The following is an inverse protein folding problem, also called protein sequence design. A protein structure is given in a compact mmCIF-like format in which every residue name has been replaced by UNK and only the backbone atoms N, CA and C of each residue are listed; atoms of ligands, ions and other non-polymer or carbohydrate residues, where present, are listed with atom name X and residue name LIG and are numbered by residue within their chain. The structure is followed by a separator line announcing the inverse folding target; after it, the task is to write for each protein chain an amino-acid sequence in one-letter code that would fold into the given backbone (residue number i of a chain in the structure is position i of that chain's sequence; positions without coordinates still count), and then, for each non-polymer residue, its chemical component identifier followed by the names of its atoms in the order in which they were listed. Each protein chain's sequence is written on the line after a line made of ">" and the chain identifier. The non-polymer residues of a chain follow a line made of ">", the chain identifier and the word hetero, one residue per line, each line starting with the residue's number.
data_IF_031666099269
#
_entry.id   IF_031666099269
#
_cell.length_a   1.000
_cell.length_b   1.000
_cell.length_c   1.000
_cell.angle_alpha   90.00
_cell.angle_beta   90.00
_cell.angle_gamma   90.00
#
_symmetry.space_group_name_H-M   'P 1'
#
loop_
_entity.id
_entity.type
_entity.pdbx_description
1 polymer ?
#
# COMPACT_ATOMS: atom_id res chain seq x y z
N UNK A 1 20.55 -33.02 33.14
CA UNK A 1 20.28 -32.05 31.34
C UNK A 1 19.77 -31.28 31.46
N UNK A 2 19.43 -29.70 31.76
CA UNK A 2 19.20 -28.90 31.78
C UNK A 2 18.92 -27.91 30.59
N UNK A 3 17.95 -29.04 29.24
CA UNK A 3 18.30 -28.48 27.80
C UNK A 3 16.77 -28.30 27.25
N UNK A 4 15.92 -28.57 28.17
CA UNK A 4 14.51 -28.26 27.84
C UNK A 4 13.62 -28.07 28.70
N UNK A 5 13.71 -26.34 28.78
CA UNK A 5 12.81 -25.62 29.51
C UNK A 5 12.44 -25.03 28.15
N UNK A 6 11.18 -25.15 27.51
CA UNK A 6 10.36 -24.54 26.34
C UNK A 6 10.29 -23.43 26.75
N UNK A 7 10.22 -22.28 27.74
CA UNK A 7 10.18 -21.53 28.18
C UNK A 7 11.61 -20.28 28.35
N UNK A 8 12.72 -21.00 28.06
CA UNK A 8 13.92 -19.73 27.68
C UNK A 8 14.55 -19.83 26.21
N UNK A 9 14.02 -18.74 26.01
CA UNK A 9 14.67 -17.98 25.01
C UNK A 9 16.39 -17.56 25.08
N UNK A 10 17.11 -18.34 24.25
CA UNK A 10 18.51 -17.82 24.08
C UNK A 10 19.15 -17.10 22.93
N UNK A 11 19.29 -16.09 23.41
CA UNK A 11 19.83 -14.77 22.07
C UNK A 11 21.47 -15.09 21.82
N UNK A 12 21.96 -15.11 21.10
CA UNK A 12 23.33 -15.55 21.25
C UNK A 12 24.11 -14.54 19.79
N UNK A 13 25.04 -13.47 20.06
CA UNK A 13 25.87 -12.66 19.28
C UNK A 13 27.34 -12.86 19.54
N UNK A 14 27.74 -13.30 18.40
CA UNK A 14 29.42 -13.00 18.52
C UNK A 14 30.28 -12.02 17.27
N UNK A 15 31.11 -11.18 17.75
CA UNK A 15 31.49 -10.09 17.45
C UNK A 15 33.15 -10.61 17.31
N UNK A 16 33.66 -10.92 16.13
CA UNK A 16 35.04 -10.78 16.29
C UNK A 16 35.74 -10.12 16.06
N UNK A 17 36.90 -10.13 16.02
CA UNK A 17 38.16 -8.95 16.27
C UNK A 17 38.22 -8.33 14.28
N UNK A 18 38.12 -9.17 13.60
CA UNK A 18 38.34 -9.20 11.89
C UNK A 18 37.24 -8.43 11.41
N UNK A 19 35.80 -7.97 12.19
CA UNK A 19 34.84 -7.84 12.02
C UNK A 19 33.79 -8.53 11.63
N UNK A 20 33.87 -9.91 11.85
CA UNK A 20 33.22 -10.50 11.58
C UNK A 20 31.89 -10.62 12.50
N UNK A 21 30.88 -11.34 12.17
CA UNK A 21 29.55 -11.05 12.80
C UNK A 21 28.92 -12.85 12.94
N UNK A 22 28.12 -12.84 13.89
CA UNK A 22 27.27 -14.32 14.10
C UNK A 22 26.67 -13.99 14.84
N UNK A 23 25.10 -14.56 14.98
CA UNK A 23 24.05 -14.50 15.40
C UNK A 23 23.61 -16.07 15.38
N UNK A 24 22.87 -16.74 16.55
CA UNK A 24 21.86 -17.43 16.84
C UNK A 24 20.93 -17.44 17.91
N UNK A 25 19.18 -17.64 17.72
CA UNK A 25 18.69 -18.03 18.21
C UNK A 25 18.26 -19.57 18.68
N UNK A 26 18.25 -19.85 19.90
CA UNK A 26 18.10 -21.19 20.37
C UNK A 26 18.95 -21.84 19.63
N UNK A 27 20.28 -21.50 19.37
CA UNK A 27 21.03 -22.46 18.66
C UNK A 27 21.37 -22.48 17.15
N UNK A 28 20.01 -21.55 16.59
CA UNK A 28 19.94 -22.30 14.97
C UNK A 28 20.49 -20.61 14.30
N UNK A 29 21.27 -20.73 13.53
CA UNK A 29 22.12 -19.58 13.14
C UNK A 29 20.99 -18.75 12.64
N UNK A 30 21.33 -17.11 12.83
CA UNK A 30 20.35 -15.80 12.25
C UNK A 30 21.39 -14.99 11.66
N UNK A 31 20.12 -14.38 10.91
CA UNK A 31 20.75 -12.85 10.22
C UNK A 31 21.12 -11.83 11.68
N UNK A 32 21.83 -10.79 11.39
CA UNK A 32 21.66 -9.82 12.53
C UNK A 32 21.05 -9.32 12.54
N UNK A 33 19.99 -8.59 11.41
CA UNK A 33 18.57 -8.19 11.40
C UNK A 33 17.33 -8.82 12.14
N UNK A 34 17.56 -10.26 11.86
CA UNK A 34 16.45 -11.28 13.02
C UNK A 34 16.74 -11.38 14.55
N UNK A 35 18.17 -11.11 14.28
CA UNK A 35 18.49 -11.14 16.23
C UNK A 35 17.73 -9.28 16.42
N UNK A 36 17.94 -8.99 16.11
CA UNK A 36 17.62 -7.15 16.21
C UNK A 36 16.56 -7.02 16.25
N UNK A 37 15.40 -7.32 15.45
CA UNK A 37 13.86 -7.74 15.51
C UNK A 37 13.22 -8.11 16.78
N UNK A 38 14.24 -9.64 17.07
CA UNK A 38 13.58 -10.02 18.20
C UNK A 38 13.72 -9.41 19.54
N UNK A 39 15.04 -9.16 19.58
CA UNK A 39 15.40 -8.52 20.56
C UNK A 39 15.03 -7.34 21.02
N UNK A 40 14.67 -6.70 20.10
CA UNK A 40 13.58 -4.90 20.34
C UNK A 40 12.51 -5.64 20.95
N UNK A 41 12.01 -6.70 20.97
CA UNK A 41 10.41 -7.42 21.83
C UNK A 41 10.62 -7.39 23.23
N UNK A 42 12.06 -8.13 23.61
CA UNK A 42 12.12 -9.21 24.34
C UNK A 42 13.06 -8.21 25.48
N UNK A 43 13.92 -7.19 25.25
CA UNK A 43 14.63 -6.43 25.74
C UNK A 43 15.03 -4.50 25.50
N UNK A 44 14.00 -4.17 25.79
CA UNK A 44 15.24 -2.58 25.92
C UNK A 44 16.06 -2.05 26.41
N UNK A 45 17.46 -2.09 25.57
CA UNK A 45 18.58 -1.55 26.43
C UNK A 45 18.69 0.16 26.36
N UNK A 46 18.29 0.61 27.57
CA UNK A 46 18.70 1.93 28.04
C UNK A 46 20.31 2.12 27.79
N UNK A 47 20.37 3.36 27.12
CA UNK A 47 22.09 3.21 26.49
C UNK A 47 22.12 4.69 25.36
N UNK A 48 23.59 4.78 25.09
CA UNK A 48 23.74 5.78 24.20
C UNK A 48 22.65 5.78 23.17
N UNK A 49 21.97 4.56 22.35
CA UNK A 49 21.45 5.06 21.67
C UNK A 49 19.76 5.19 21.76
N UNK A 50 19.08 4.74 22.77
CA UNK A 50 18.43 5.52 23.18
C UNK A 50 17.46 6.49 22.83
N UNK A 51 18.40 7.58 22.67
CA UNK A 51 18.49 8.91 21.92
C UNK A 51 17.48 8.90 20.56
N UNK A 52 18.03 8.01 19.88
CA UNK A 52 17.95 7.61 18.38
C UNK A 52 16.09 7.26 18.19
N UNK A 53 15.76 5.62 19.04
CA UNK A 53 14.88 5.36 18.92
C UNK A 53 13.98 6.22 19.38
N UNK A 54 13.65 7.58 20.70
CA UNK A 54 13.28 8.42 21.38
C UNK A 54 13.23 9.84 19.86
N UNK A 55 13.98 10.09 19.30
CA UNK A 55 13.48 10.88 18.17
C UNK A 55 13.61 10.55 16.88
N UNK A 56 13.13 8.78 16.71
CA UNK A 56 12.09 8.96 15.75
C UNK A 56 10.92 9.34 15.46
N UNK A 57 10.55 10.11 15.14
CA UNK A 57 9.08 10.63 15.13
C UNK A 57 7.61 10.06 15.13
N UNK A 58 7.80 8.76 15.09
CA UNK A 58 6.85 7.87 15.37
C UNK A 58 6.86 7.12 16.68
N UNK A 59 7.61 6.98 17.36
CA UNK A 59 7.74 7.08 18.52
C UNK A 59 7.39 8.32 19.66
N UNK A 60 8.02 9.21 19.33
CA UNK A 60 7.02 10.59 19.45
C UNK A 60 5.91 10.72 19.82
N UNK A 61 5.30 10.37 18.48
CA UNK A 61 3.70 10.82 18.32
C UNK A 61 2.80 9.37 18.87
N UNK A 62 3.21 8.35 19.30
CA UNK A 62 2.51 7.24 19.45
C UNK A 62 3.09 7.62 21.25
N UNK A 63 4.47 8.25 21.94
CA UNK A 63 4.45 9.00 23.08
C UNK A 63 3.29 9.52 24.07
N UNK A 64 3.03 10.67 22.59
CA UNK A 64 2.23 11.79 22.86
C UNK A 64 0.95 11.41 22.58
N UNK A 65 0.27 10.38 21.69
CA UNK A 65 -0.72 9.73 21.53
C UNK A 65 -1.39 9.25 22.79
N UNK A 66 -0.33 8.44 23.34
CA UNK A 66 -0.45 8.09 24.52
C UNK A 66 -0.90 8.53 25.86
N UNK A 67 0.05 9.83 26.09
CA UNK A 67 -0.20 10.69 27.05
C UNK A 67 -2.05 11.50 26.72
N UNK A 68 -2.25 11.96 25.94
CA UNK A 68 -3.62 12.51 25.37
C UNK A 68 -4.57 11.29 25.33
N UNK A 69 -4.49 10.50 25.75
CA UNK A 69 -5.23 9.26 25.77
C UNK A 69 -6.68 9.35 24.62
N UNK A 70 -6.02 9.73 23.49
CA UNK A 70 -6.70 9.49 22.80
C UNK A 70 -7.15 8.77 21.52
N UNK A 71 -7.16 7.49 22.16
CA UNK A 71 -7.71 6.43 21.34
C UNK A 71 -8.91 6.67 20.76
N UNK A 72 -9.85 7.14 21.24
CA UNK A 72 -11.22 7.10 20.30
C UNK A 72 -11.07 8.02 19.11
N UNK A 73 -10.57 9.39 19.03
CA UNK A 73 -10.46 10.06 17.84
C UNK A 73 -9.04 9.69 16.96
N UNK A 74 -8.43 8.81 17.58
CA UNK A 74 -7.40 8.10 16.72
C UNK A 74 -8.06 7.29 15.91
N UNK A 75 -8.63 6.53 16.41
CA UNK A 75 -10.04 5.48 15.79
C UNK A 75 -10.55 5.93 14.48
N UNK A 76 -11.02 6.93 14.58
CA UNK A 76 -11.83 7.90 14.11
C UNK A 76 -11.15 8.30 12.44
N UNK A 77 -9.90 9.16 12.78
CA UNK A 77 -9.30 9.52 12.01
C UNK A 77 -8.60 8.26 10.93
N UNK A 78 -8.45 7.48 11.95
CA UNK A 78 -7.70 5.79 10.90
C UNK A 78 -8.84 5.50 9.99
N UNK A 79 -10.02 5.51 10.61
CA UNK A 79 -11.16 5.25 9.43
C UNK A 79 -11.26 5.96 9.00
N UNK A 80 -11.19 7.05 9.07
CA UNK A 80 -11.70 8.23 8.19
C UNK A 80 -10.40 8.65 6.75
N UNK A 81 -9.10 7.59 7.21
CA UNK A 81 -8.31 8.21 6.06
C UNK A 81 -8.00 6.75 5.42
N UNK A 82 -8.85 5.49 6.07
CA UNK A 82 -9.30 4.20 4.89
C UNK A 82 -9.90 4.59 4.31
N UNK A 83 -11.10 5.27 4.53
CA UNK A 83 -12.99 5.53 3.57
C UNK A 83 -11.95 6.50 2.81
N UNK A 84 -11.19 7.07 2.79
CA UNK A 84 -10.63 8.33 1.94
C UNK A 84 -9.74 7.19 0.98
N UNK A 85 -8.55 6.50 1.10
CA UNK A 85 -7.81 5.83 0.48
C UNK A 85 -8.76 5.09 -0.67
N UNK A 86 -9.50 4.07 0.04
CA UNK A 86 -11.01 3.43 -0.89
C UNK A 86 -11.26 4.37 -2.10
N UNK A 87 -12.33 5.44 -1.30
CA UNK A 87 -12.18 6.09 -2.39
C UNK A 87 -11.39 6.69 -3.52
N UNK A 88 -10.30 7.26 -3.31
CA UNK A 88 -9.33 7.14 -4.55
C UNK A 88 -8.84 6.14 -4.97
N UNK A 89 -8.97 4.91 -4.30
CA UNK A 89 -8.45 3.88 -5.82
C UNK A 89 -9.80 3.50 -6.15
N UNK A 90 -11.13 3.56 -5.90
CA UNK A 90 -12.47 3.42 -6.68
C UNK A 90 -11.86 4.83 -7.95
N UNK A 91 -12.29 5.87 -7.30
CA UNK A 91 -11.89 7.61 -8.20
C UNK A 91 -10.55 6.59 -9.50
N UNK A 92 -9.71 6.24 -9.34
CA UNK A 92 -8.34 5.65 -10.18
C UNK A 92 -8.76 4.77 -11.08
N UNK A 93 -9.25 3.51 -10.55
CA UNK A 93 -10.19 2.40 -10.79
C UNK A 93 -11.20 3.04 -12.01
N UNK A 94 -12.19 4.04 -11.83
CA UNK A 94 -13.09 4.53 -12.73
C UNK A 94 -12.75 4.88 -13.66
N UNK A 95 -11.44 6.15 -13.61
CA UNK A 95 -10.52 7.12 -14.26
C UNK A 95 -9.96 6.13 -15.08
N UNK A 96 -9.39 4.79 -14.75
CA UNK A 96 -8.32 3.97 -15.55
C UNK A 96 -9.42 2.98 -16.39
N UNK A 97 -10.64 3.13 -16.48
CA UNK A 97 -11.43 3.02 -17.57
C UNK A 97 -11.65 3.55 -18.50
N UNK A 98 -10.78 4.33 -19.21
CA UNK A 98 -10.15 5.43 -20.27
C UNK A 98 -11.25 4.49 -21.58
N UNK A 99 -11.75 4.86 -22.24
CA UNK A 99 -12.47 5.00 -23.54
C UNK A 99 -13.89 4.90 -23.66
N UNK A 100 -14.35 5.47 -22.24
CA UNK A 100 -16.17 5.68 -22.29
C UNK A 100 -16.13 7.16 -22.98
N UNK A 101 -15.39 8.22 -22.98
CA UNK A 101 -15.83 9.56 -23.26
C UNK A 101 -15.47 9.44 -25.30
N UNK A 102 -14.32 8.73 -25.47
CA UNK A 102 -14.09 9.15 -26.76
C UNK A 102 -14.33 7.70 -27.50
N UNK A 103 -15.68 6.50 -26.77
CA UNK A 103 -16.12 5.99 -27.66
C UNK A 103 -17.59 6.61 -27.69
N UNK A 104 -17.93 7.30 -26.50
CA UNK A 104 -18.89 8.31 -27.19
C UNK A 104 -19.01 9.40 -27.83
N UNK A 105 -17.71 9.99 -28.11
CA UNK A 105 -17.84 11.03 -29.17
C UNK A 105 -17.44 10.37 -30.57
N UNK A 106 -17.06 8.88 -30.66
CA UNK A 106 -16.95 8.22 -31.99
C UNK A 106 -18.44 7.91 -32.60
N UNK A 107 -19.90 7.66 -31.64
CA UNK A 107 -20.61 7.32 -31.98
C UNK A 107 -21.92 7.93 -32.09
N UNK A 108 -21.58 9.38 -31.04
CA UNK A 108 -22.27 10.51 -31.50
C UNK A 108 -22.11 11.20 -33.08
N UNK A 109 -20.79 11.08 -33.67
CA UNK A 109 -20.37 11.11 -34.37
C UNK A 109 -20.80 10.06 -36.07
N UNK A 110 -20.94 9.10 -35.44
CA UNK A 110 -21.35 8.19 -36.23
C UNK A 110 -23.35 8.57 -36.81
N UNK A 111 -23.92 9.28 -35.33
CA UNK A 111 -24.87 9.02 -35.40
C UNK A 111 -25.23 10.77 -36.07
N UNK A 112 -24.53 11.38 -35.95
CA UNK A 112 -24.61 12.86 -36.67
C UNK A 112 -24.75 12.59 -38.51
N UNK A 113 -23.35 11.84 -38.59
CA UNK A 113 -23.48 11.45 -39.80
C UNK A 113 -24.69 10.41 -40.52
N UNK A 114 -25.55 9.26 -39.74
CA UNK A 114 -26.46 8.98 -40.27
C UNK A 114 -27.59 9.82 -40.38
N UNK A 115 -27.62 10.68 -39.25
CA UNK A 115 -28.89 11.82 -39.24
C UNK A 115 -29.07 12.99 -40.79
N UNK A 116 -27.55 13.26 -41.32
CA UNK A 116 -27.37 14.27 -42.20
C UNK A 116 -27.35 14.01 -43.54
N UNK A 117 -27.51 12.32 -43.69
CA UNK A 117 -27.77 11.71 -45.08
C UNK A 117 -29.02 11.14 -45.10
N UNK A 118 -29.78 11.67 -45.81
CA UNK A 118 -31.05 11.29 -46.42
C UNK A 118 -31.29 9.70 -46.66
N UNK A 119 -31.51 8.75 -46.35
CA UNK A 119 -31.07 7.48 -46.17
C UNK A 119 -33.23 7.26 -46.40
N UNK A 120 -34.15 7.98 -47.07
CA UNK A 120 -35.21 8.13 -47.61
C UNK A 120 -35.15 6.44 -48.57
N UNK A 121 -35.48 5.50 -48.45
CA UNK A 121 -35.59 4.81 -50.04
C UNK A 121 -35.76 5.36 -50.98
N UNK A 122 -36.39 6.17 -51.46
CA UNK A 122 -36.59 7.31 -52.72
C UNK A 122 -35.60 7.67 -52.97
N UNK A 123 -34.56 8.01 -52.09
CA UNK A 123 -33.04 8.81 -52.34
C UNK A 123 -32.51 8.13 -52.74
N UNK A 124 -32.14 6.66 -52.82
CA UNK A 124 -31.51 6.06 -52.71
C UNK A 124 -31.65 5.09 -53.81
N UNK A 125 -32.84 5.19 -54.25
CA UNK A 125 -33.38 4.37 -55.49
C UNK A 125 -33.14 5.37 -56.47
N UNK A 126 -32.44 6.58 -56.13
CA UNK A 126 -32.65 7.73 -57.20
C UNK A 126 -30.47 7.57 -57.93
N UNK A 127 -30.18 7.52 -56.59
CA UNK A 127 -28.42 7.26 -56.90
C UNK A 127 -28.69 6.20 -57.64
N UNK A 128 -29.13 4.62 -57.84
CA UNK A 128 -29.48 3.90 -58.53
C UNK A 128 -29.33 3.98 -60.00
N UNK A 129 -30.27 5.10 -60.25
CA UNK A 129 -30.87 5.35 -61.91
C UNK A 129 -29.71 6.11 -62.51
N UNK A 130 -28.94 7.08 -61.52
CA UNK A 130 -27.77 7.38 -62.41
C UNK A 130 -26.79 7.13 -62.57
N UNK A 131 -26.66 5.65 -62.10
CA UNK A 131 -25.06 5.33 -61.75
C UNK A 131 -24.95 4.13 -63.36
N UNK A 132 -26.28 4.15 -64.50
CA UNK A 132 -26.37 3.35 -65.47
C UNK A 132 -26.58 4.14 -66.36
#
# INVERSE_FOLDING_TARGET
>A
NELDDEAQCQLRRIIRADGGSRAWINGRPVTSSQLAELASRLVEIHGQHEHQALMARHSQLALLDAYARNSAQREQVRQASQRWQALLDERDALSAQGDVSDRIGFLEHQLAELEREDLDPAAIAALDVNMT
#
